data_IF_496968141117
#
_entry.id   IF_496968141117
#
_cell.length_a   1.000
_cell.length_b   1.000
_cell.length_c   1.000
_cell.angle_alpha   90.00
_cell.angle_beta   90.00
_cell.angle_gamma   90.00
#
_symmetry.space_group_name_H-M   'P 1'
#
loop_
_entity.id
_entity.type
_entity.pdbx_description
1 polymer ?
#
# COMPACT_ATOMS: atom_id res chain seq x y z
N UNK A 1 -23.50 -28.04 24.58
CA UNK A 1 -22.48 -27.76 24.66
C UNK A 1 -21.62 -27.80 23.30
N UNK A 2 -21.67 -28.30 22.24
CA UNK A 2 -21.25 -28.14 21.26
C UNK A 2 -21.27 -27.30 20.25
N UNK A 3 -22.71 -26.53 20.39
CA UNK A 3 -22.78 -25.11 19.63
C UNK A 3 -21.80 -24.34 20.23
N UNK A 4 -22.28 -24.36 21.35
CA UNK A 4 -21.10 -23.49 22.29
C UNK A 4 -19.71 -23.03 21.47
N UNK A 5 -19.28 -24.46 21.69
CA UNK A 5 -17.70 -24.47 21.48
C UNK A 5 -17.56 -24.12 20.00
N UNK A 6 -18.62 -24.58 18.85
CA UNK A 6 -18.55 -24.12 17.55
C UNK A 6 -18.53 -22.79 17.15
N UNK A 7 -19.27 -22.29 18.09
CA UNK A 7 -19.54 -20.62 17.74
C UNK A 7 -18.44 -19.74 18.62
N UNK A 8 -17.23 -20.72 19.41
CA UNK A 8 -16.45 -19.86 19.94
C UNK A 8 -15.00 -20.33 19.10
N UNK A 9 -14.89 -21.22 18.55
CA UNK A 9 -13.58 -21.65 17.70
C UNK A 9 -14.25 -20.70 16.35
N UNK A 10 -15.48 -20.71 15.46
CA UNK A 10 -15.85 -19.84 14.56
C UNK A 10 -15.05 -18.29 15.15
N UNK A 11 -15.31 -17.59 15.89
CA UNK A 11 -14.98 -16.53 16.48
C UNK A 11 -14.24 -16.29 16.57
N UNK A 12 -13.04 -17.54 16.87
CA UNK A 12 -11.41 -17.44 17.22
C UNK A 12 -10.99 -17.51 15.78
N UNK A 13 -11.47 -18.07 14.97
CA UNK A 13 -11.14 -18.12 13.51
C UNK A 13 -10.97 -16.50 12.82
N UNK A 14 -12.22 -16.58 12.89
CA UNK A 14 -12.51 -14.79 12.30
C UNK A 14 -11.50 -14.05 12.90
N UNK A 15 -11.33 -13.74 13.83
CA UNK A 15 -10.43 -12.87 14.84
C UNK A 15 -9.03 -13.07 14.48
N UNK A 16 -8.34 -14.64 14.33
CA UNK A 16 -7.15 -14.80 13.76
C UNK A 16 -6.95 -14.60 12.20
N UNK A 17 -7.89 -14.71 11.80
CA UNK A 17 -7.64 -14.04 10.04
C UNK A 17 -7.58 -12.96 10.06
N UNK A 18 -8.54 -11.58 10.68
CA UNK A 18 -8.50 -10.15 10.55
C UNK A 18 -6.57 -10.00 11.24
N UNK A 19 -6.63 -10.17 12.23
CA UNK A 19 -5.23 -10.34 12.62
C UNK A 19 -4.08 -10.74 11.36
N UNK A 20 -4.41 -11.49 11.05
CA UNK A 20 -3.51 -11.73 9.85
C UNK A 20 -3.54 -10.96 8.62
N UNK A 21 -4.58 -10.31 8.59
CA UNK A 21 -5.09 -10.03 7.29
C UNK A 21 -4.35 -8.11 7.82
N UNK A 22 -4.46 -7.50 8.88
CA UNK A 22 -3.83 -6.36 9.32
C UNK A 22 -2.47 -6.85 9.24
N UNK A 23 -1.77 -7.67 9.61
CA UNK A 23 -0.40 -7.82 9.71
C UNK A 23 0.19 -7.76 7.94
N UNK A 24 -0.28 -8.49 7.06
CA UNK A 24 -0.30 -8.90 5.95
C UNK A 24 0.03 -7.56 4.93
N UNK A 25 -0.67 -6.69 5.45
CA UNK A 25 -1.10 -5.24 5.30
C UNK A 25 -0.08 -3.80 5.59
N UNK A 26 -0.09 -4.33 6.78
CA UNK A 26 1.34 -3.77 7.42
C UNK A 26 2.42 -3.79 6.54
N UNK A 27 3.11 -5.07 6.39
CA UNK A 27 4.43 -5.81 5.84
C UNK A 27 4.02 -5.56 4.45
N UNK A 28 3.13 -5.48 3.45
CA UNK A 28 2.88 -4.89 2.53
C UNK A 28 3.33 -3.47 1.75
N UNK A 29 2.42 -2.45 2.98
CA UNK A 29 2.62 -0.86 2.78
C UNK A 29 3.95 -0.78 3.41
N UNK A 30 4.84 -1.02 4.18
CA UNK A 30 6.17 -1.54 4.25
C UNK A 30 7.23 -1.58 3.02
N UNK A 31 6.73 -2.59 2.33
CA UNK A 31 7.87 -2.77 1.67
C UNK A 31 7.45 -1.91 0.20
N UNK A 32 6.31 -1.27 0.20
CA UNK A 32 5.78 -0.15 -1.11
C UNK A 32 6.72 0.99 -0.57
N UNK A 33 6.49 1.58 0.74
CA UNK A 33 7.41 2.54 1.65
C UNK A 33 8.93 2.68 1.16
N UNK A 34 9.03 1.40 0.98
CA UNK A 34 10.83 1.82 1.34
C UNK A 34 11.34 1.15 -0.25
N UNK A 35 10.41 0.98 -1.21
CA UNK A 35 10.54 1.05 -2.46
C UNK A 35 10.72 2.15 -3.05
N UNK A 36 9.44 3.16 -2.54
CA UNK A 36 9.16 4.26 -3.25
C UNK A 36 10.43 5.35 -2.65
N UNK A 37 10.90 5.62 -1.20
CA UNK A 37 11.95 5.78 -1.00
C UNK A 37 13.31 5.57 -1.94
N UNK A 38 13.42 4.23 -2.42
CA UNK A 38 14.63 3.79 -3.33
C UNK A 38 14.15 4.68 -4.52
N UNK A 39 13.49 4.51 -5.22
CA UNK A 39 12.90 5.35 -6.32
C UNK A 39 13.27 6.47 -6.18
N UNK A 40 12.91 6.99 -4.83
CA UNK A 40 13.36 8.93 -4.49
C UNK A 40 14.96 8.79 -4.81
N UNK A 41 15.71 8.20 -4.08
CA UNK A 41 16.96 8.51 -3.98
C UNK A 41 17.25 7.83 -5.44
N UNK A 42 17.11 7.15 -6.14
CA UNK A 42 16.95 6.66 -7.58
C UNK A 42 17.39 8.22 -8.75
N UNK A 43 16.12 8.44 -8.39
CA UNK A 43 15.65 9.77 -9.42
C UNK A 43 16.59 10.80 -8.65
N UNK A 44 16.74 11.17 -7.10
CA UNK A 44 17.85 12.29 -6.86
C UNK A 44 19.51 12.13 -7.20
N UNK A 45 19.76 10.64 -7.43
CA UNK A 45 20.95 10.48 -7.99
C UNK A 45 20.99 10.67 -9.22
N UNK A 46 20.11 11.11 -9.96
CA UNK A 46 20.01 11.31 -11.49
C UNK A 46 20.22 10.06 -12.15
N UNK A 47 19.61 8.60 -11.62
CA UNK A 47 19.67 7.40 -12.49
C UNK A 47 18.31 7.20 -12.72
N UNK A 48 17.82 7.86 -13.20
CA UNK A 48 16.31 7.99 -14.35
C UNK A 48 16.10 6.97 -15.24
N UNK A 49 16.89 5.89 -15.53
CA UNK A 49 16.41 4.95 -16.65
C UNK A 49 16.11 3.92 -14.91
N UNK A 50 16.87 3.34 -14.29
CA UNK A 50 16.96 2.79 -13.06
C UNK A 50 15.64 3.11 -12.44
N UNK A 51 15.69 4.25 -12.23
CA UNK A 51 14.24 4.81 -11.43
C UNK A 51 12.29 4.73 -12.14
N UNK A 52 12.95 4.81 -13.22
CA UNK A 52 11.82 4.44 -14.12
C UNK A 52 11.59 2.62 -14.25
N UNK A 53 12.48 2.06 -14.55
CA UNK A 53 12.01 0.74 -14.56
C UNK A 53 11.74 0.12 -13.08
N UNK A 54 11.87 0.81 -11.84
CA UNK A 54 11.59 0.13 -11.06
C UNK A 54 10.46 0.66 -10.26
N UNK A 55 10.14 2.24 -10.40
CA UNK A 55 8.55 2.27 -10.96
C UNK A 55 7.61 1.49 -11.42
N UNK A 56 7.87 1.06 -12.72
CA UNK A 56 7.16 0.28 -13.83
C UNK A 56 6.83 -1.29 -12.49
N UNK A 57 8.09 -1.61 -12.48
CA UNK A 57 8.10 -2.82 -11.90
C UNK A 57 7.02 -2.88 -10.14
N UNK A 58 6.93 -1.59 -9.68
CA UNK A 58 6.21 -1.87 -8.30
C UNK A 58 5.06 -1.00 -8.57
N UNK A 59 4.52 -0.40 -9.58
CA UNK A 59 3.02 -0.43 -10.29
C UNK A 59 2.50 -1.61 -10.47
N UNK A 60 3.39 -2.35 -11.33
CA UNK A 60 2.96 -3.65 -11.62
C UNK A 60 2.48 -4.74 -10.16
N UNK A 61 3.30 -4.57 -9.26
CA UNK A 61 3.29 -4.95 -8.27
C UNK A 61 2.02 -4.63 -7.15
N UNK A 62 2.00 -2.94 -7.30
CA UNK A 62 0.41 -2.69 -6.58
C UNK A 62 -0.26 -3.16 -7.49
N UNK A 63 -0.82 -3.39 -8.84
CA UNK A 63 -2.15 -3.59 -9.40
C UNK A 63 -2.56 -5.31 -8.66
N UNK A 64 -1.18 -5.99 -8.50
CA UNK A 64 -1.77 -7.15 -8.12
C UNK A 64 -2.07 -7.31 -6.76
N UNK A 65 -1.60 -6.74 -6.37
CA UNK A 65 -2.15 -5.92 -4.38
C UNK A 65 -3.67 -5.59 -4.45
N UNK A 66 -3.79 -4.54 -5.32
CA UNK A 66 -5.36 -4.19 -5.35
C UNK A 66 -6.38 -4.81 -5.32
N UNK A 67 -6.13 -6.23 -6.00
CA UNK A 67 -6.82 -7.17 -6.14
C UNK A 67 -7.01 -7.28 -4.96
N UNK A 68 -6.41 -8.08 -4.21
CA UNK A 68 -6.54 -8.56 -2.59
C UNK A 68 -6.92 -7.17 -1.94
N UNK A 69 -6.27 -6.19 -2.00
CA UNK A 69 -6.73 -5.25 -0.75
C UNK A 69 -7.99 -4.70 -0.94
N UNK A 70 -8.54 -4.59 -2.20
CA UNK A 70 -10.23 -3.48 -2.41
C UNK A 70 -10.95 -4.76 -1.38
N UNK A 71 -10.97 -5.56 -1.40
CA UNK A 71 -12.04 -6.41 -0.14
C UNK A 71 -11.57 -5.79 1.78
N UNK A 72 -10.32 -5.22 1.93
CA UNK A 72 -10.23 -4.57 3.14
C UNK A 72 -10.02 -3.20 3.15
N UNK A 73 -9.29 -2.40 1.80
CA UNK A 73 -9.66 -1.24 1.60
C UNK A 73 -10.36 -0.40 1.09
N UNK A 74 -10.65 0.88 1.43
CA UNK A 74 -11.64 1.71 0.23
C UNK A 74 -11.04 1.93 -0.48
N UNK A 75 -12.27 1.42 -1.93
CA UNK A 75 -11.73 1.62 -2.93
C UNK A 75 -11.46 2.99 -3.39
N UNK A 76 -11.78 4.06 -2.95
CA UNK A 76 -11.46 5.38 -3.12
C UNK A 76 -9.72 5.44 -3.16
N UNK A 77 -9.30 5.38 -2.06
CA UNK A 77 -8.03 5.37 -1.33
C UNK A 77 -7.09 4.38 -2.26
N UNK A 78 -7.54 3.54 -2.89
CA UNK A 78 -6.87 2.73 -3.90
C UNK A 78 -6.45 3.34 -5.55
N UNK A 79 -7.78 4.19 -5.56
CA UNK A 79 -7.44 4.67 -6.90
C UNK A 79 -6.75 6.14 -6.80
N UNK A 80 -6.71 6.67 -5.62
CA UNK A 80 -6.14 7.97 -5.31
C UNK A 80 -4.74 7.38 -5.82
N UNK A 81 -4.04 6.30 -5.14
CA UNK A 81 -3.06 5.82 -5.33
C UNK A 81 -2.60 5.31 -6.57
N UNK A 82 -3.30 4.44 -7.31
CA UNK A 82 -3.26 4.59 -8.50
C UNK A 82 -2.88 5.59 -9.79
N UNK A 83 -3.92 6.45 -9.44
CA UNK A 83 -3.09 7.98 -9.78
C UNK A 83 -1.83 8.00 -10.00
N UNK A 84 -1.69 8.39 -8.62
CA UNK A 84 -0.26 8.66 -7.95
C UNK A 84 0.90 8.14 -9.16
N UNK A 85 0.76 6.67 -9.09
CA UNK A 85 1.40 5.72 -9.85
C UNK A 85 1.41 6.24 -11.17
N UNK A 86 0.21 6.31 -11.77
CA UNK A 86 -0.01 6.43 -13.18
C UNK A 86 0.85 7.76 -13.55
N UNK A 87 0.80 8.71 -13.24
CA UNK A 87 1.49 10.10 -12.85
C UNK A 87 2.88 10.07 -12.75
N UNK A 88 3.67 9.31 -12.14
CA UNK A 88 5.42 9.04 -12.00
C UNK A 88 5.70 8.65 -13.05
N UNK A 89 5.18 7.33 -13.80
CA UNK A 89 5.79 7.25 -15.05
C UNK A 89 6.11 8.44 -16.00
N UNK A 90 5.26 9.28 -16.68
CA UNK A 90 5.65 10.38 -17.49
C UNK A 90 6.49 11.30 -17.00
N UNK A 91 6.12 11.20 -15.61
CA UNK A 91 6.89 12.35 -14.93
C UNK A 91 8.37 11.85 -14.63
N UNK A 92 8.97 10.71 -14.86
CA UNK A 92 10.29 10.33 -14.49
C UNK A 92 10.87 10.44 -15.87
N UNK A 93 10.01 10.19 -16.81
CA UNK A 93 10.59 10.11 -18.32
C UNK A 93 10.66 11.23 -18.75
N UNK A 94 10.12 12.76 -18.50
CA UNK A 94 10.46 13.50 -18.63
C UNK A 94 11.72 14.63 -17.37
N UNK A 95 11.52 13.66 -16.67
CA UNK A 95 12.37 14.30 -15.65
C UNK A 95 12.02 15.79 -15.14
N UNK A 96 10.93 15.63 -14.75
CA UNK A 96 9.87 16.31 -14.03
C UNK A 96 10.14 16.85 -12.95
N UNK A 97 10.42 18.09 -12.42
CA UNK A 97 10.81 18.68 -10.94
C UNK A 97 9.39 18.31 -10.06
N UNK A 98 8.44 17.92 -10.77
CA UNK A 98 7.42 17.34 -9.66
C UNK A 98 7.71 16.21 -9.70
N UNK A 99 8.20 15.19 -10.01
CA UNK A 99 8.39 13.41 -9.74
C UNK A 99 8.62 13.57 -8.21
N UNK A 100 9.68 14.51 -7.62
CA UNK A 100 9.50 14.18 -6.04
C UNK A 100 8.90 14.50 -5.28
N UNK A 101 7.87 15.52 -5.33
CA UNK A 101 7.01 15.71 -4.72
C UNK A 101 5.78 15.01 -4.79
N UNK A 102 5.36 13.90 -5.89
CA UNK A 102 4.82 13.22 -6.05
C UNK A 102 4.86 11.56 -5.37
N UNK A 103 6.32 11.44 -5.80
CA UNK A 103 6.82 10.14 -4.66
C UNK A 103 6.79 10.64 -3.34
N UNK A 104 7.11 11.92 -3.09
CA UNK A 104 6.68 11.85 -1.84
C UNK A 104 5.19 11.66 -1.10
N UNK A 105 4.60 12.19 -1.91
CA UNK A 105 3.12 12.12 -1.76
C UNK A 105 2.38 11.12 -1.62
N UNK A 106 3.20 9.77 -2.79
CA UNK A 106 2.43 8.25 -2.67
C UNK A 106 2.72 7.74 -1.69
N UNK A 107 4.08 8.34 -1.36
CA UNK A 107 4.43 7.41 0.20
C UNK A 107 3.50 7.71 1.24
N UNK A 108 3.16 8.88 1.62
CA UNK A 108 2.38 9.29 2.52
C UNK A 108 1.03 8.82 2.29
N UNK A 109 0.30 8.40 0.81
CA UNK A 109 -0.87 8.10 0.71
C UNK A 109 -0.85 6.50 1.29
N UNK A 110 0.59 5.95 0.74
CA UNK A 110 0.52 4.24 1.14
C UNK A 110 0.64 3.99 2.60
N UNK A 111 1.54 5.09 3.77
CA UNK A 111 1.12 4.76 4.78
C UNK A 111 0.21 4.78 5.69
N UNK A 112 -0.71 5.81 4.93
CA UNK A 112 -2.18 5.86 5.55
C UNK A 112 -3.26 5.34 5.32
N UNK A 113 -2.98 4.49 4.21
CA UNK A 113 -3.94 3.20 4.33
C UNK A 113 -3.85 2.03 5.65
N UNK A 114 -2.43 1.95 6.33
CA UNK A 114 -2.34 0.80 7.48
C UNK A 114 -3.30 1.72 8.54
N UNK A 115 -2.58 2.98 8.74
CA UNK A 115 -3.22 4.12 9.54
C UNK A 115 -4.85 4.27 9.75
N UNK A 116 -5.31 4.08 8.55
CA UNK A 116 -6.72 4.43 8.14
C UNK A 116 -7.45 2.98 8.84
N UNK A 117 -6.87 2.07 8.53
CA UNK A 117 -7.29 0.58 9.26
C UNK A 117 -7.33 0.69 10.45
N UNK A 118 -6.07 1.00 11.15
CA UNK A 118 -5.68 0.52 12.66
C UNK A 118 -6.58 1.25 14.02
N UNK A 119 -7.11 2.79 13.38
CA UNK A 119 -7.54 3.53 14.73
C UNK A 119 -8.89 2.66 14.78
N UNK A 120 -9.52 1.91 13.42
CA UNK A 120 -10.74 1.61 13.64
C UNK A 120 -11.46 0.37 15.13
N UNK A 121 -9.80 -0.17 15.35
CA UNK A 121 -10.05 -1.10 16.80
C UNK A 121 -9.65 -0.50 17.92
N UNK A 122 -9.16 0.60 17.91
CA UNK A 122 -8.80 1.53 19.11
C UNK A 122 -9.95 2.21 19.45
N UNK A 123 -10.43 2.30 18.25
CA UNK A 123 -12.29 3.87 18.73
C UNK A 123 -13.35 2.48 18.94
N UNK A 124 -13.13 0.87 18.84
CA UNK A 124 -14.75 0.69 19.08
C UNK A 124 -13.99 -0.24 20.62
N UNK A 125 -12.94 0.07 21.39
CA UNK A 125 -12.91 -0.52 22.63
C UNK A 125 -12.12 1.47 23.42
#
# INVERSE_FOLDING_TARGET
MKRLVLCISLLMLICASSVISLNSLKNRTLYFSENISQIYSLYTDEKYDEASAKTKKLYAEWIDFCDTASVMVDLDRLEEINSSFAKLMPYISVQSDETEAELSSLSKRINRLYDAEKPTWFNIF
#
